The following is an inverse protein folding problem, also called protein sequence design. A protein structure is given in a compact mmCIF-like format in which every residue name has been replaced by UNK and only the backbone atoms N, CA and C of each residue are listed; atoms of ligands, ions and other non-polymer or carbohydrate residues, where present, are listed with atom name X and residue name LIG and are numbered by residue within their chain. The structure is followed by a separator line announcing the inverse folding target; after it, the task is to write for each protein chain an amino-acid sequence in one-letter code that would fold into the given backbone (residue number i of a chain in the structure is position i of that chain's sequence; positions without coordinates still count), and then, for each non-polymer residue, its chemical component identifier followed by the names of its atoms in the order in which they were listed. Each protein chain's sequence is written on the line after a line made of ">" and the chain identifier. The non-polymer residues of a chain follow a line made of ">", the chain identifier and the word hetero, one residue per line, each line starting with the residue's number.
data_IF_989751638524
#
_entry.id   IF_989751638524
#
_cell.length_a   1.000
_cell.length_b   1.000
_cell.length_c   1.000
_cell.angle_alpha   90.00
_cell.angle_beta   90.00
_cell.angle_gamma   90.00
#
_symmetry.space_group_name_H-M   'P 1'
#
loop_
_entity.id
_entity.type
_entity.pdbx_description
1 polymer ?
#
# COMPACT_ATOMS: atom_id res chain seq x y z
N UNK A 1 -27.63 -4.83 -13.56
CA UNK A 1 -26.59 -4.92 -12.31
C UNK A 1 -25.29 -3.92 -12.72
N UNK A 2 -25.49 -2.93 -11.89
CA UNK A 2 -24.44 -1.84 -12.09
C UNK A 2 -22.82 -2.62 -12.25
N UNK A 3 -22.70 -1.88 -13.75
CA UNK A 3 -20.76 -2.34 -13.63
C UNK A 3 -19.71 -1.56 -12.93
N UNK A 4 -20.43 -1.64 -11.50
CA UNK A 4 -19.34 -0.44 -10.85
C UNK A 4 -18.00 -1.59 -10.58
N UNK A 5 -16.63 -0.90 -10.48
CA UNK A 5 -15.33 -1.34 -9.91
C UNK A 5 -15.48 -1.96 -8.70
N UNK A 6 -14.65 -2.21 -8.51
CA UNK A 6 -14.69 -2.71 -6.72
C UNK A 6 -12.96 -2.41 -6.79
N UNK A 7 -12.52 -1.59 -5.44
CA UNK A 7 -11.19 -1.28 -4.64
C UNK A 7 -11.09 -1.38 -3.72
N UNK A 8 -10.07 -2.35 -3.52
CA UNK A 8 -9.88 -2.91 -2.31
C UNK A 8 -8.16 -2.82 -1.57
N UNK A 9 -8.42 -1.62 -0.80
CA UNK A 9 -7.22 -1.30 0.27
C UNK A 9 -6.86 -2.19 1.66
N UNK A 10 -5.54 -2.77 1.25
CA UNK A 10 -5.17 -3.45 2.46
C UNK A 10 -4.22 -2.09 3.43
N UNK A 11 -4.74 -1.50 4.79
CA UNK A 11 -3.66 -0.61 5.23
C UNK A 11 -2.81 -1.55 6.57
N UNK A 12 -1.63 -1.65 6.49
CA UNK A 12 -0.67 -2.20 7.32
C UNK A 12 -0.39 -1.05 8.28
N UNK A 13 -0.50 0.06 8.43
CA UNK A 13 -0.66 1.12 9.73
C UNK A 13 -0.35 0.22 11.16
N UNK A 14 0.51 0.23 12.39
CA UNK A 14 0.23 -0.15 12.87
C UNK A 14 -1.12 0.92 14.02
N UNK A 15 -1.13 1.82 13.64
CA UNK A 15 -2.16 2.75 13.89
C UNK A 15 -3.48 2.60 13.52
N UNK A 16 -3.19 2.26 12.53
CA UNK A 16 -4.93 1.79 11.89
C UNK A 16 -5.33 3.39 11.28
N UNK A 17 -6.60 3.38 11.70
CA UNK A 17 -7.80 4.37 10.89
C UNK A 17 -6.86 5.77 11.42
N UNK A 18 -5.48 5.89 12.68
CA UNK A 18 -5.38 7.22 12.98
C UNK A 18 -4.20 7.41 12.79
N UNK A 19 -3.56 6.39 11.81
CA UNK A 19 -2.16 6.69 11.16
C UNK A 19 -2.67 7.39 9.87
N UNK A 20 -1.22 8.24 10.02
CA UNK A 20 -0.85 8.97 8.44
C UNK A 20 -1.12 8.56 7.10
N UNK A 21 -0.72 6.95 7.41
CA UNK A 21 -1.49 6.47 5.91
C UNK A 21 -2.62 6.13 5.92
N UNK A 22 -3.81 6.06 6.40
CA UNK A 22 -5.40 5.98 6.35
C UNK A 22 -5.67 7.58 6.08
N UNK A 23 -5.14 8.31 6.66
CA UNK A 23 -5.50 9.70 6.32
C UNK A 23 -4.79 10.30 4.80
N UNK A 24 -4.39 10.06 4.18
CA UNK A 24 -4.12 9.53 2.87
C UNK A 24 -5.09 8.62 1.81
N UNK A 25 -5.04 7.34 2.67
CA UNK A 25 -5.92 6.52 2.04
C UNK A 25 -7.14 6.69 1.55
N UNK A 26 -7.47 7.41 2.85
CA UNK A 26 -9.01 8.15 2.96
C UNK A 26 -9.24 8.77 2.02
N UNK A 27 -8.51 9.77 1.47
CA UNK A 27 -8.38 10.72 0.26
C UNK A 27 -8.82 9.77 -1.08
N UNK A 28 -7.59 8.48 -1.43
CA UNK A 28 -7.55 7.65 -2.34
C UNK A 28 -9.11 7.26 -2.48
N UNK A 29 -9.24 6.71 -1.37
CA UNK A 29 -10.62 5.49 -1.81
C UNK A 29 -12.19 6.65 -1.40
N UNK A 30 -11.91 7.68 -1.04
CA UNK A 30 -13.44 8.84 -1.29
C UNK A 30 -13.14 9.09 -2.52
N UNK A 31 -12.01 9.54 -3.57
CA UNK A 31 -11.95 9.69 -5.16
C UNK A 31 -12.31 8.32 -5.79
N UNK A 32 -12.74 7.47 -5.83
CA UNK A 32 -12.63 6.25 -5.86
C UNK A 32 -14.43 5.80 -5.67
N UNK A 33 -14.70 6.24 -4.56
CA UNK A 33 -16.29 6.10 -4.33
C UNK A 33 -17.32 6.88 -5.01
N UNK A 34 -16.59 8.21 -5.19
CA UNK A 34 -17.12 9.29 -6.19
C UNK A 34 -17.14 8.97 -7.35
N UNK A 35 -16.19 8.43 -8.12
CA UNK A 35 -16.23 7.79 -9.21
C UNK A 35 -17.18 6.46 -9.42
N UNK A 36 -18.04 5.96 -8.68
CA UNK A 36 -18.82 5.43 -8.68
C UNK A 36 -18.30 3.58 -7.92
N UNK A 37 -17.15 3.32 -8.23
CA UNK A 37 -16.50 1.96 -7.30
C UNK A 37 -17.42 2.14 -5.78
N UNK A 38 -17.46 0.35 -5.88
CA UNK A 38 -17.12 -0.06 -4.54
C UNK A 38 -15.67 -0.13 -4.00
N UNK A 39 -15.44 0.56 -2.46
CA UNK A 39 -14.80 0.38 -1.70
C UNK A 39 -14.54 -0.12 -0.80
N UNK A 40 -13.38 -0.86 -0.29
CA UNK A 40 -13.21 -1.42 0.99
C UNK A 40 -11.71 -0.87 1.63
N UNK A 41 -11.42 -0.96 2.62
CA UNK A 41 -10.14 -1.00 3.49
C UNK A 41 -10.57 -1.89 4.57
N UNK A 42 -9.13 -2.33 4.60
CA UNK A 42 -8.88 -3.74 5.15
C UNK A 42 -7.74 -3.14 6.16
N UNK A 43 -7.84 -2.79 7.43
CA UNK A 43 -6.89 -2.55 8.43
C UNK A 43 -6.56 -4.22 8.95
N UNK A 44 -5.07 -4.19 8.04
CA UNK A 44 -4.43 -5.57 8.61
C UNK A 44 -3.84 -5.85 9.43
N UNK A 45 -3.96 -4.48 10.81
CA UNK A 45 -3.24 -4.73 12.06
C UNK A 45 -4.58 -4.98 12.99
N UNK A 46 -5.79 -5.62 12.49
CA UNK A 46 -6.69 -5.56 13.38
C UNK A 46 -6.82 -7.66 12.63
N UNK A 47 -6.17 -8.04 11.84
CA UNK A 47 -6.42 -9.26 11.15
C UNK A 47 -5.75 -10.25 12.42
N UNK A 48 -5.89 -11.32 12.44
CA UNK A 48 -4.87 -12.47 12.79
C UNK A 48 -4.55 -13.36 11.43
N UNK A 49 -2.82 -12.52 11.47
CA UNK A 49 -2.49 -13.50 10.06
C UNK A 49 -0.90 -13.58 11.16
N UNK A 50 -0.99 -15.13 10.69
CA UNK A 50 0.38 -16.07 11.19
C UNK A 50 1.13 -15.95 10.54
N UNK A 51 2.76 -16.08 10.71
CA UNK A 51 3.81 -15.91 9.79
C UNK A 51 3.54 -17.48 8.58
N UNK A 52 4.29 -16.97 7.92
CA UNK A 52 4.17 -17.84 6.80
C UNK A 52 5.42 -19.42 7.23
N UNK A 53 4.99 -20.69 7.14
CA UNK A 53 5.92 -21.27 7.45
C UNK A 53 7.08 -22.27 6.32
N UNK A 54 6.63 -21.05 5.38
CA UNK A 54 7.34 -21.78 4.14
C UNK A 54 7.06 -23.66 3.61
N UNK A 55 5.97 -23.90 3.82
CA UNK A 55 5.82 -25.66 4.37
C UNK A 55 5.08 -26.17 2.76
N UNK A 56 4.94 -25.44 1.95
CA UNK A 56 3.90 -25.35 0.53
C UNK A 56 3.11 -26.62 0.79
N UNK A 57 2.44 -26.44 1.59
CA UNK A 57 1.18 -27.19 1.92
C UNK A 57 -0.13 -26.45 0.63
N UNK A 58 -0.04 -25.66 0.78
CA UNK A 58 -1.22 -24.66 -0.01
C UNK A 58 -0.46 -25.02 -1.75
N UNK A 59 0.69 -25.65 -2.03
CA UNK A 59 0.73 -26.41 -3.39
C UNK A 59 0.57 -27.87 -3.80
N UNK A 60 0.98 -28.46 -2.82
CA UNK A 60 1.12 -30.05 -3.12
C UNK A 60 0.10 -30.81 -2.28
N UNK A 61 -0.36 -30.72 -0.82
CA UNK A 61 -1.81 -30.85 -0.14
C UNK A 61 -2.77 -30.83 -0.44
N UNK A 62 -2.86 -29.27 -0.69
CA UNK A 62 -4.31 -28.14 -0.39
C UNK A 62 -4.12 -27.26 -1.61
N UNK A 63 -3.94 -27.63 -2.93
CA UNK A 63 -3.90 -26.70 -3.81
C UNK A 63 -4.50 -25.08 -3.33
N UNK A 64 -3.97 -24.27 -3.13
CA UNK A 64 -4.83 -22.92 -3.51
C UNK A 64 -5.35 -22.21 -1.97
N UNK A 65 -4.84 -23.84 -1.10
CA UNK A 65 -5.18 -23.04 0.17
C UNK A 65 -4.56 -23.86 1.42
N UNK A 66 -4.43 -22.69 1.89
CA UNK A 66 -3.31 -22.57 3.39
C UNK A 66 -4.11 -23.49 4.79
N UNK A 67 -2.75 -24.10 4.84
CA UNK A 67 -2.77 -25.12 6.37
C UNK A 67 -3.38 -23.94 7.74
N UNK A 68 -3.44 -22.60 7.67
CA UNK A 68 -3.17 -21.76 8.53
C UNK A 68 -5.16 -21.08 8.31
N UNK A 69 -5.47 -21.44 9.82
CA UNK A 69 -7.14 -21.23 10.12
C UNK A 69 -7.17 -19.80 10.69
N UNK A 70 -6.63 -19.08 9.72
CA UNK A 70 -6.92 -17.66 9.99
C UNK A 70 -7.19 -16.52 8.88
N UNK A 71 -7.38 -15.32 9.09
CA UNK A 71 -8.37 -14.09 8.19
C UNK A 71 -7.68 -14.46 6.72
N UNK A 72 -6.60 -14.89 6.44
CA UNK A 72 -6.03 -14.95 5.07
C UNK A 72 -6.87 -15.28 3.92
N UNK A 73 -7.47 -16.44 4.42
CA UNK A 73 -8.37 -17.01 3.05
C UNK A 73 -9.45 -16.67 2.62
N UNK A 74 -10.08 -15.53 3.60
CA UNK A 74 -11.57 -13.81 3.13
C UNK A 74 -10.50 -13.29 2.64
N UNK A 75 -9.67 -12.61 3.05
CA UNK A 75 -8.91 -11.84 2.12
C UNK A 75 -8.55 -12.35 0.83
N UNK A 76 -8.16 -13.36 0.18
CA UNK A 76 -7.49 -14.18 -0.81
C UNK A 76 -8.75 -13.85 -1.57
N UNK A 77 -10.60 -14.06 -1.08
CA UNK A 77 -11.70 -13.87 -2.09
C UNK A 77 -11.90 -12.68 -2.26
N UNK A 78 -11.63 -11.69 -1.36
CA UNK A 78 -11.43 -10.06 -1.57
C UNK A 78 -10.64 -9.68 -2.81
N UNK A 79 -9.46 -10.00 -2.43
CA UNK A 79 -8.36 -9.72 -3.73
C UNK A 79 -8.68 -10.27 -4.87
N UNK A 80 -9.28 -11.70 -4.93
CA UNK A 80 -9.43 -12.11 -6.43
C UNK A 80 -10.93 -11.15 -7.01
N UNK A 81 -11.89 -10.51 -6.22
CA UNK A 81 -12.77 -9.66 -6.54
C UNK A 81 -12.02 -8.60 -7.27
N UNK A 82 -11.04 -8.13 -6.38
CA UNK A 82 -10.93 -6.46 -6.77
C UNK A 82 -10.36 -6.00 -8.18
N UNK A 83 -10.65 -4.88 -8.81
CA UNK A 83 -10.61 -4.15 -10.18
C UNK A 83 -9.04 -3.64 -9.71
N UNK A 84 -8.42 -3.04 -8.30
CA UNK A 84 -8.12 -1.98 -7.91
C UNK A 84 -7.31 -3.10 -6.62
N UNK A 85 -6.22 -3.41 -6.28
CA UNK A 85 -5.54 -3.35 -5.20
C UNK A 85 -4.94 -2.36 -4.70
N UNK A 86 -5.10 -1.57 -3.54
CA UNK A 86 -3.82 -0.75 -2.97
C UNK A 86 -3.22 -1.21 -1.89
N UNK A 87 -2.23 -1.13 -1.76
CA UNK A 87 -1.49 -1.55 -0.58
C UNK A 87 -0.76 -0.32 0.09
N UNK A 88 -1.65 -0.10 1.00
CA UNK A 88 -1.68 0.96 1.88
C UNK A 88 -0.34 0.99 3.06
N UNK A 89 1.08 1.44 3.32
CA UNK A 89 1.64 0.99 4.23
C UNK A 89 2.73 2.11 4.96
N UNK A 90 2.75 2.74 6.16
CA UNK A 90 3.65 3.18 6.69
C UNK A 90 5.29 2.69 6.08
N UNK A 91 6.30 3.37 5.77
CA UNK A 91 7.68 3.43 5.66
C UNK A 91 8.20 3.03 7.06
N UNK A 92 8.93 1.83 7.13
CA UNK A 92 9.57 1.65 8.32
C UNK A 92 10.63 0.72 7.38
N UNK A 93 11.96 1.29 7.96
CA UNK A 93 13.34 0.79 7.83
C UNK A 93 13.28 0.60 6.19
N UNK A 94 13.18 2.09 5.56
CA UNK A 94 13.42 1.78 4.08
C UNK A 94 12.16 0.98 3.35
N UNK A 95 11.32 -0.02 3.82
CA UNK A 95 10.50 -0.11 3.24
C UNK A 95 9.37 -0.64 4.07
N UNK A 96 8.04 -1.47 3.51
CA UNK A 96 7.05 -1.95 4.70
C UNK A 96 6.92 -2.14 5.89
N UNK A 97 5.36 -2.23 6.55
CA UNK A 97 5.84 -2.68 7.59
C UNK A 97 5.68 -4.09 8.06
N UNK A 98 6.02 -4.38 9.20
CA UNK A 98 6.28 -5.84 9.11
C UNK A 98 4.93 -6.63 9.06
N UNK A 99 3.63 -5.62 9.30
CA UNK A 99 2.57 -6.01 9.22
C UNK A 99 1.91 -6.50 7.56
N UNK A 100 2.24 -5.50 6.84
CA UNK A 100 2.59 -5.81 5.16
C UNK A 100 3.37 -6.67 4.87
N UNK A 101 4.40 -7.04 5.12
CA UNK A 101 5.08 -8.40 4.98
C UNK A 101 4.35 -10.21 5.31
N UNK A 102 4.10 -9.83 6.86
CA UNK A 102 3.33 -10.79 6.79
C UNK A 102 2.36 -11.45 6.43
N UNK A 103 1.45 -10.33 5.77
CA UNK A 103 0.35 -10.57 4.90
C UNK A 103 1.22 -11.00 3.40
N UNK A 104 2.26 -9.94 3.08
CA UNK A 104 2.30 -10.65 1.49
C UNK A 104 3.01 -11.95 1.79
N UNK A 105 3.80 -12.23 2.27
CA UNK A 105 4.38 -13.62 2.69
C UNK A 105 3.27 -14.62 2.87
N UNK A 106 2.16 -14.31 2.72
CA UNK A 106 0.61 -15.34 3.16
C UNK A 106 -0.09 -15.74 1.44
N UNK A 107 0.30 -14.84 0.66
CA UNK A 107 -0.29 -15.09 -0.81
C UNK A 107 0.19 -16.09 -1.80
N UNK A 108 1.22 -16.61 -1.58
CA UNK A 108 1.42 -17.99 -1.84
C UNK A 108 0.21 -19.39 -2.55
N UNK A 109 -0.45 -19.06 -1.93
CA UNK A 109 -1.76 -19.88 -2.28
C UNK A 109 -2.42 -19.53 -3.05
N UNK A 110 -2.34 -18.28 -4.14
CA UNK A 110 -2.68 -17.83 -4.68
C UNK A 110 -1.85 -18.20 -6.90
N UNK A 111 -0.85 -18.63 -5.96
CA UNK A 111 0.11 -19.22 -7.49
C UNK A 111 0.28 -20.38 -7.84
N UNK A 112 0.71 -20.41 -8.87
CA UNK A 112 0.95 -22.53 -9.09
C UNK A 112 2.37 -22.18 -8.74
N UNK A 113 2.77 -23.96 -8.33
CA UNK A 113 4.30 -24.39 -8.37
C UNK A 113 4.99 -24.70 -8.94
N UNK A 114 4.52 -24.42 -10.30
CA UNK A 114 5.41 -24.34 -11.73
C UNK A 114 6.15 -22.68 -11.10
N UNK A 115 7.16 -22.50 -12.37
CA UNK A 115 8.10 -21.33 -12.47
C UNK A 115 8.08 -21.22 -13.97
N UNK A 116 8.30 -19.89 -14.37
CA UNK A 116 8.32 -19.27 -15.64
C UNK A 116 9.47 -18.32 -15.42
N UNK A 117 10.37 -18.43 -16.16
CA UNK A 117 11.58 -17.68 -16.60
C UNK A 117 11.51 -16.89 -17.95
N UNK A 118 11.68 -15.36 -17.03
CA UNK A 118 11.53 -13.88 -18.19
C UNK A 118 11.97 -12.84 -18.00
N UNK A 119 13.23 -12.37 -18.89
CA UNK A 119 13.60 -11.11 -18.27
C UNK A 119 14.25 -10.87 -17.32
N UNK A 120 15.24 -12.04 -17.32
CA UNK A 120 15.96 -12.19 -16.12
C UNK A 120 15.36 -12.77 -14.56
N UNK A 121 14.19 -13.10 -14.80
CA UNK A 121 13.45 -13.02 -13.57
C UNK A 121 12.32 -14.38 -13.28
N UNK A 122 12.62 -15.03 -12.30
CA UNK A 122 11.54 -16.39 -12.14
C UNK A 122 10.21 -15.83 -11.50
N UNK A 123 9.31 -15.86 -11.80
CA UNK A 123 7.74 -15.71 -11.27
C UNK A 123 7.15 -17.16 -11.50
N UNK A 124 5.76 -17.84 -10.18
CA UNK A 124 4.95 -18.10 -10.89
C UNK A 124 3.68 -18.24 -11.49
N UNK A 125 3.33 -18.68 -11.66
CA UNK A 125 1.70 -18.53 -13.00
C UNK A 125 0.87 -18.59 -12.05
N UNK A 126 -0.08 -17.47 -12.00
CA UNK A 126 -1.05 -17.31 -11.11
C UNK A 126 -2.53 -18.39 -11.19
N UNK A 127 -2.56 -19.01 -10.44
CA UNK A 127 -3.88 -20.36 -10.30
C UNK A 127 -4.96 -20.09 -10.38
N UNK A 128 -5.45 -18.83 -10.61
CA UNK A 128 -6.40 -18.38 -10.93
C UNK A 128 -6.76 -17.09 -12.26
N UNK A 129 -6.49 -17.73 -13.41
CA UNK A 129 -6.68 -17.12 -15.09
C UNK A 129 -7.46 -15.75 -14.55
N UNK A 130 -6.87 -14.56 -14.49
CA UNK A 130 -8.00 -13.54 -14.67
C UNK A 130 -7.89 -13.39 -16.18
N UNK A 131 -9.10 -12.63 -16.55
CA UNK A 131 -9.47 -12.05 -17.70
C UNK A 131 -8.65 -10.72 -17.98
N UNK A 132 -8.41 -10.04 -17.15
CA UNK A 132 -8.19 -8.78 -16.89
C UNK A 132 -6.44 -8.66 -16.22
N UNK A 133 -5.68 -7.82 -16.23
CA UNK A 133 -4.60 -7.61 -15.72
C UNK A 133 -4.88 -6.78 -13.98
N UNK A 134 -3.99 -7.22 -12.98
CA UNK A 134 -4.68 -6.57 -11.36
C UNK A 134 -3.92 -5.20 -11.78
N UNK A 135 -4.46 -4.17 -11.55
CA UNK A 135 -3.89 -3.09 -11.29
C UNK A 135 -3.67 -3.18 -9.82
N UNK A 136 -2.33 -2.25 -9.45
CA UNK A 136 -1.72 -2.43 -8.11
C UNK A 136 -1.88 -0.98 -7.69
N UNK A 137 -2.19 0.01 -6.67
CA UNK A 137 -1.32 1.29 -6.53
C UNK A 137 -0.47 0.62 -5.04
N UNK A 138 0.65 1.74 -4.94
CA UNK A 138 1.49 1.70 -3.73
C UNK A 138 0.95 3.08 -2.73
N UNK A 139 0.55 2.94 -1.83
CA UNK A 139 0.35 4.31 -0.74
C UNK A 139 1.66 3.92 0.59
N UNK A 140 2.18 5.10 0.38
CA UNK A 140 3.11 5.03 1.63
C UNK A 140 3.18 6.34 1.58
N UNK A 141 3.56 6.47 3.40
CA UNK A 141 4.02 7.22 4.21
C UNK A 141 5.12 7.50 5.00
N UNK A 142 6.06 8.27 4.79
CA UNK A 142 7.31 8.20 5.34
C UNK A 142 7.43 9.87 6.73
N UNK A 143 8.04 9.34 8.07
CA UNK A 143 8.05 10.41 8.57
C UNK A 143 8.98 11.56 7.98
N UNK A 144 10.16 11.22 7.58
CA UNK A 144 11.51 11.96 6.96
C UNK A 144 10.92 12.41 5.82
N UNK A 145 11.67 13.75 5.24
CA UNK A 145 11.46 14.35 4.05
C UNK A 145 12.46 13.64 2.95
N UNK A 146 11.61 13.87 1.72
CA UNK A 146 12.20 13.53 0.55
C UNK A 146 11.79 12.08 0.10
N UNK A 147 11.67 12.23 -1.28
CA UNK A 147 11.17 10.55 -1.99
C UNK A 147 12.15 9.26 -1.70
N UNK A 148 13.32 9.76 -2.00
CA UNK A 148 14.68 8.94 -1.90
C UNK A 148 14.32 7.77 -0.90
N UNK A 149 13.44 7.84 0.01
CA UNK A 149 13.49 7.07 1.19
C UNK A 149 12.46 5.65 1.10
N UNK A 150 12.14 6.14 0.02
CA UNK A 150 11.28 4.97 -0.72
C UNK A 150 11.50 4.02 -1.77
N UNK A 151 12.71 4.47 -2.47
CA UNK A 151 13.40 3.80 -3.76
C UNK A 151 13.24 2.40 -3.60
N UNK A 152 13.59 1.54 -2.34
CA UNK A 152 13.86 -0.07 -2.16
C UNK A 152 12.24 -0.33 -2.08
N UNK A 153 11.22 0.14 -1.50
CA UNK A 153 9.80 0.02 -1.01
C UNK A 153 9.21 -0.12 -2.78
N UNK A 154 9.15 1.00 -3.63
CA UNK A 154 8.83 1.48 -4.61
C UNK A 154 9.29 -0.12 -5.57
N UNK A 155 10.44 -0.18 -6.10
CA UNK A 155 11.22 -1.30 -6.55
C UNK A 155 10.81 -3.01 -6.13
N UNK A 156 10.31 -2.91 -4.69
CA UNK A 156 9.64 -4.59 -4.72
C UNK A 156 7.97 -4.43 -4.91
N UNK A 157 7.36 -3.16 -4.60
CA UNK A 157 5.97 -3.43 -5.28
C UNK A 157 6.07 -3.38 -6.54
N UNK A 158 6.91 -2.76 -7.29
CA UNK A 158 7.00 -2.85 -9.24
C UNK A 158 7.00 -4.51 -9.42
N UNK A 159 8.23 -5.22 -8.45
CA UNK A 159 8.52 -6.90 -8.75
C UNK A 159 7.15 -7.37 -8.19
N UNK A 160 6.05 -7.27 -7.02
CA UNK A 160 5.21 -7.82 -6.48
C UNK A 160 4.19 -7.80 -7.53
N UNK A 161 4.19 -6.54 -8.13
CA UNK A 161 3.11 -6.54 -9.02
C UNK A 161 3.09 -7.10 -10.06
N UNK A 162 4.01 -7.16 -10.77
CA UNK A 162 4.78 -7.99 -12.05
C UNK A 162 4.95 -9.64 -11.78
N UNK A 163 5.09 -9.94 -10.76
CA UNK A 163 5.22 -11.78 -10.20
C UNK A 163 3.86 -11.85 -10.23
N UNK A 164 2.58 -10.95 -9.75
CA UNK A 164 1.10 -10.72 -8.91
C UNK A 164 0.47 -11.21 -10.73
N UNK A 165 1.04 -11.14 -11.59
CA UNK A 165 0.34 -11.04 -13.08
C UNK A 165 -0.04 -9.53 -13.70
N UNK A 166 0.43 -8.69 -12.84
CA UNK A 166 -0.15 -7.35 -13.00
C UNK A 166 0.78 -6.41 -13.10
N UNK A 167 0.92 -5.10 -13.29
CA UNK A 167 1.68 -3.64 -13.00
C UNK A 167 1.30 -3.09 -11.80
N UNK A 168 2.44 -2.22 -11.36
CA UNK A 168 2.45 -0.93 -10.13
C UNK A 168 1.60 -0.03 -11.33
N UNK A 169 0.93 0.23 -11.36
CA UNK A 169 -0.15 1.29 -11.64
C UNK A 169 0.06 3.01 -11.46
N UNK A 170 0.57 3.20 -10.16
CA UNK A 170 0.79 4.50 -9.45
C UNK A 170 1.26 3.65 -8.20
N UNK A 171 2.40 4.93 -7.99
CA UNK A 171 3.03 4.81 -6.61
C UNK A 171 2.40 6.36 -5.71
N UNK A 172 1.57 5.92 -4.82
CA UNK A 172 1.31 7.45 -4.30
C UNK A 172 2.39 7.81 -2.70
N UNK A 173 3.23 8.70 -2.91
CA UNK A 173 4.37 8.84 -1.64
C UNK A 173 4.49 9.64 -0.63
N UNK A 174 4.09 9.97 0.46
CA UNK A 174 4.21 11.24 1.48
C UNK A 174 5.03 11.59 2.11
N UNK A 175 6.18 12.18 1.51
CA UNK A 175 7.21 12.26 2.68
C UNK A 175 6.59 13.35 3.87
N UNK A 176 7.41 13.49 5.02
CA UNK A 176 6.63 14.25 6.03
C UNK A 176 5.82 14.43 6.39
N UNK A 177 5.33 13.50 6.56
CA UNK A 177 4.15 12.73 6.93
C UNK A 177 3.30 13.00 8.19
N UNK A 178 4.82 13.48 8.98
CA UNK A 178 4.19 14.19 10.38
C UNK A 178 2.92 15.58 10.28
N UNK A 179 3.43 16.62 9.49
CA UNK A 179 2.92 17.60 8.94
C UNK A 179 1.29 17.32 8.61
N UNK A 180 0.81 15.86 8.66
CA UNK A 180 -0.40 15.89 7.93
C UNK A 180 -1.46 15.98 9.01
N UNK A 181 -0.53 15.78 10.52
CA UNK A 181 -1.86 16.29 11.43
C UNK A 181 -1.81 18.30 12.00
N UNK A 182 -0.82 18.67 11.08
CA UNK A 182 -0.60 20.46 11.39
C UNK A 182 -2.36 21.04 11.00
N UNK A 183 -2.56 21.82 11.26
CA UNK A 183 -3.69 22.53 11.28
C UNK A 183 -3.31 24.35 10.92
N UNK A 184 -3.23 25.06 9.48
CA UNK A 184 -3.55 24.59 8.60
C UNK A 184 -2.79 23.43 8.00
N UNK A 185 -3.23 22.27 7.21
CA UNK A 185 -2.79 20.94 6.85
C UNK A 185 -1.63 21.57 5.54
N UNK A 186 -0.25 21.84 5.66
CA UNK A 186 0.37 22.08 4.40
C UNK A 186 -0.03 20.93 2.95
N UNK A 187 -0.12 20.39 3.66
CA UNK A 187 -0.38 19.02 2.02
C UNK A 187 -1.83 18.84 1.56
N UNK A 188 -2.43 20.18 1.87
CA UNK A 188 -3.68 20.15 1.58
C UNK A 188 -4.58 20.10 -0.17
N UNK A 189 -3.51 20.40 -0.60
CA UNK A 189 -3.35 20.56 -2.19
C UNK A 189 -3.25 19.27 -2.88
N UNK A 190 -2.20 18.35 -2.16
CA UNK A 190 -1.39 17.26 -2.58
C UNK A 190 -2.67 16.36 -2.10
N UNK A 191 -3.14 16.51 -0.94
CA UNK A 191 -4.53 15.30 -0.85
C UNK A 191 -5.52 15.64 -1.29
N UNK A 192 -5.96 16.86 -2.00
CA UNK A 192 -6.73 16.90 -2.94
C UNK A 192 -6.43 16.33 -4.63
N UNK A 193 -4.88 15.97 -4.76
CA UNK A 193 -4.64 15.24 -6.22
C UNK A 193 -4.56 13.83 -5.89
N UNK A 194 -4.39 13.50 -4.60
CA UNK A 194 -4.81 12.23 -3.93
C UNK A 194 -6.46 11.78 -4.27
N UNK A 195 -7.13 12.60 -3.56
CA UNK A 195 -8.56 12.25 -4.33
C UNK A 195 -8.92 12.14 -5.78
N UNK A 196 -8.35 13.23 -6.87
CA UNK A 196 -7.97 12.93 -8.11
C UNK A 196 -7.61 11.36 -8.70
N UNK A 197 -6.93 11.07 -7.81
CA UNK A 197 -6.22 10.05 -7.96
C UNK A 197 -6.81 8.83 -7.85
N UNK A 198 -7.21 8.84 -6.84
CA UNK A 198 -8.74 7.94 -6.71
C UNK A 198 -9.59 7.50 -7.83
N UNK A 199 -10.27 8.53 -8.45
CA UNK A 199 -11.33 9.15 -9.44
C UNK A 199 -11.15 8.55 -10.21
N UNK A 200 -9.76 8.58 -10.51
CA UNK A 200 -8.95 8.34 -12.58
C UNK A 200 -8.69 6.76 -12.49
N UNK A 201 -8.71 6.14 -10.60
CA UNK A 201 -7.91 4.88 -11.18
C UNK A 201 -9.10 3.95 -11.06
N UNK A 202 -10.52 4.40 -11.12
CA UNK A 202 -11.26 3.65 -11.65
C UNK A 202 -11.77 3.46 -13.03
N UNK A 203 -11.20 4.79 -13.87
CA UNK A 203 -10.86 4.70 -15.37
C UNK A 203 -10.28 4.10 -15.57
N UNK A 204 -9.07 4.56 -17.08
CA UNK A 204 -8.07 4.07 -17.77
C UNK A 204 -6.77 3.82 -17.12
N UNK A 205 -6.72 5.05 -16.06
CA UNK A 205 -5.41 5.11 -15.32
C UNK A 205 -5.38 6.40 -14.42
N UNK A 206 -4.59 6.49 -13.88
CA UNK A 206 -3.92 8.07 -13.09
C UNK A 206 -3.16 9.00 -14.11
N UNK A 207 -3.48 9.89 -14.47
CA UNK A 207 -2.72 11.21 -15.18
C UNK A 207 -1.75 11.45 -14.34
N UNK A 208 -0.46 11.77 -15.67
CA UNK A 208 0.20 12.12 -15.42
C UNK A 208 0.36 13.73 -14.49
N UNK A 209 -0.34 14.37 -14.38
CA UNK A 209 -0.78 15.90 -14.17
C UNK A 209 -1.19 15.35 -12.73
N UNK A 210 -2.08 14.64 -12.26
CA UNK A 210 -2.06 14.40 -10.87
C UNK A 210 -1.39 13.61 -10.13
N UNK A 211 -0.26 12.56 -11.10
CA UNK A 211 0.89 12.25 -10.36
C UNK A 211 1.85 13.52 -9.81
N UNK A 212 2.02 14.37 -10.82
CA UNK A 212 2.77 15.56 -10.48
C UNK A 212 2.38 16.16 -9.58
N UNK A 213 0.97 16.02 -9.37
CA UNK A 213 0.07 17.14 -8.34
C UNK A 213 0.39 16.41 -7.02
N UNK A 214 0.37 15.43 -6.91
CA UNK A 214 0.69 14.54 -5.35
C UNK A 214 2.21 14.27 -5.25
N UNK A 215 3.03 14.79 -6.19
CA UNK A 215 4.04 14.21 -5.73
C UNK A 215 5.19 15.91 -5.69
N UNK A 216 4.31 16.69 -5.96
CA UNK A 216 4.97 18.00 -5.20
C UNK A 216 5.29 18.15 -3.61
N UNK A 217 6.90 18.62 -3.38
CA UNK A 217 7.01 18.86 -2.12
C UNK A 217 5.96 20.11 -1.15
N UNK A 218 5.66 19.66 -0.25
CA UNK A 218 4.85 20.41 0.65
C UNK A 218 5.78 21.62 1.71
N UNK A 219 6.97 21.10 1.91
CA UNK A 219 7.27 21.39 2.89
C UNK A 219 9.25 21.71 2.04
N UNK A 220 9.86 22.53 2.72
CA UNK A 220 11.21 22.23 2.09
C UNK A 220 12.21 21.34 3.47
N UNK A 221 12.64 20.49 2.68
CA UNK A 221 13.37 19.52 3.49
C UNK A 221 14.46 19.76 4.63
N UNK A 222 15.42 20.80 4.33
CA UNK A 222 15.81 21.22 5.52
C UNK A 222 15.79 21.87 6.41
N UNK A 223 14.32 22.47 5.92
CA UNK A 223 13.49 23.86 7.23
C UNK A 223 12.74 22.25 8.29
N UNK A 224 12.29 21.09 7.48
CA UNK A 224 11.55 20.05 8.28
C UNK A 224 12.61 19.93 9.31
N UNK A 225 14.10 19.10 8.80
CA UNK A 225 14.96 18.53 9.51
C UNK A 225 14.87 19.19 10.84
N UNK A 226 15.81 20.46 10.66
CA UNK A 226 15.86 21.41 11.72
C UNK A 226 14.42 21.48 12.42
N UNK A 227 13.99 21.96 11.63
CA UNK A 227 12.35 21.69 13.18
C UNK A 227 12.30 20.57 13.62
N UNK A 228 12.04 19.10 13.19
CA UNK A 228 12.01 18.18 14.09
C UNK A 228 13.01 17.80 15.24
N UNK A 229 14.42 18.26 14.36
CA UNK A 229 15.92 17.94 15.31
C UNK A 229 15.43 18.84 16.81
N UNK A 230 15.09 19.93 16.43
CA UNK A 230 14.82 20.96 17.78
C UNK A 230 13.81 19.85 18.71
N UNK A 231 12.82 19.76 18.21
CA UNK A 231 11.91 19.15 18.66
C UNK A 231 12.54 18.02 19.24
N UNK A 232 12.79 17.01 19.05
CA UNK A 232 13.25 16.04 19.32
C UNK A 232 14.92 16.09 20.72
N UNK A 233 15.25 17.45 20.46
CA UNK A 233 16.12 18.03 21.49
C UNK A 233 15.54 18.00 22.95
N UNK A 234 14.37 18.60 22.54
CA UNK A 234 13.67 19.28 24.08
C UNK A 234 12.75 17.79 24.00
N UNK A 235 12.22 17.32 23.91
CA UNK A 235 11.87 15.61 24.05
C UNK A 235 12.72 14.83 24.43
N UNK A 236 14.15 14.89 24.44
CA UNK A 236 15.01 13.99 24.44
C UNK A 236 15.27 14.53 26.11
N UNK A 237 15.51 15.52 25.93
CA UNK A 237 15.62 16.23 27.52
C UNK A 237 15.11 16.18 28.14
N UNK A 238 13.51 16.29 28.17
CA UNK A 238 12.76 15.98 29.21
C UNK A 238 12.76 14.74 29.31
N UNK A 239 13.04 13.29 28.71
CA UNK A 239 12.89 12.04 28.61
C UNK A 239 13.62 11.31 29.41
N UNK A 240 14.71 12.50 29.64
CA UNK A 240 16.24 12.40 31.01
C UNK A 240 16.14 12.90 31.94
N UNK A 241 15.28 13.26 32.48
CA UNK A 241 14.86 14.36 33.69
C UNK A 241 13.63 13.54 34.58
N UNK A 242 12.92 12.58 34.28
CA UNK A 242 12.15 11.84 34.36
C UNK A 242 12.75 10.42 35.28
#
# INVERSE_FOLDING_TARGET
>A
MSNGKYVLAFNSSPRKEKGFTAMVLERFMAGAASAGAETETVYLAEKKIADCLGCTWCWFKTPGVCRHKDDVPALHVKMLRADVLVYATPLYICTMSAIMKRFLDRIMPLAEPYQEYRDGACSHPHQNKREREMRTVLLSTCGFPGLRNFDPLVFTFERIAEVGGGSLHASILFPSSVLLARDPCPAAEQLEYVYRAGQEAVGEGIREETVEGYSRPFVDPQEYVNELNEIFRVLRENATRG
#
